data_IF_715912419908
#
_entry.id   IF_715912419908
#
_cell.length_a   1.000
_cell.length_b   1.000
_cell.length_c   1.000
_cell.angle_alpha   90.00
_cell.angle_beta   90.00
_cell.angle_gamma   90.00
#
_symmetry.space_group_name_H-M   'P 1'
#
loop_
_entity.id
_entity.type
_entity.pdbx_description
1 polymer ?
#
# COMPACT_ATOMS: atom_id res chain seq x y z
N UNK A 1 -15.54 -22.28 7.93
CA UNK A 1 -14.58 -22.24 6.34
C UNK A 1 -13.19 -21.40 7.00
N UNK A 2 -12.25 -22.11 7.64
CA UNK A 2 -11.05 -21.25 8.71
C UNK A 2 -10.02 -21.15 6.91
N UNK A 3 -9.84 -22.15 6.22
CA UNK A 3 -8.69 -21.63 5.38
C UNK A 3 -9.14 -20.76 4.01
N UNK A 4 -10.29 -19.87 4.19
CA UNK A 4 -10.99 -19.07 3.60
C UNK A 4 -10.29 -17.70 4.61
N UNK A 5 -10.83 -17.76 5.57
CA UNK A 5 -10.26 -16.19 6.33
C UNK A 5 -8.44 -16.33 5.86
N UNK A 6 -7.94 -17.80 6.48
CA UNK A 6 -6.78 -17.27 6.27
C UNK A 6 -6.14 -16.69 4.66
N UNK A 7 -7.10 -17.52 4.00
CA UNK A 7 -6.30 -16.76 2.54
C UNK A 7 -6.83 -15.39 2.34
N UNK A 8 -8.00 -14.62 2.80
CA UNK A 8 -8.24 -13.67 2.82
C UNK A 8 -7.42 -12.54 3.08
N UNK A 9 -6.87 -12.93 5.01
CA UNK A 9 -6.33 -12.21 5.79
C UNK A 9 -4.66 -12.55 5.10
N UNK A 10 -3.99 -13.42 4.69
CA UNK A 10 -2.55 -13.78 3.67
C UNK A 10 -2.24 -12.50 2.37
N UNK A 11 -3.70 -12.61 1.68
CA UNK A 11 -3.68 -11.32 1.17
C UNK A 11 -3.59 -9.83 1.00
N UNK A 12 -4.31 -9.50 2.24
CA UNK A 12 -4.02 -8.41 3.29
C UNK A 12 -2.47 -8.14 3.73
N UNK A 13 -2.11 -8.90 4.57
CA UNK A 13 -0.52 -8.84 4.81
C UNK A 13 -0.03 -8.98 3.31
N UNK A 14 -0.05 -9.50 2.47
CA UNK A 14 0.80 -8.98 1.14
C UNK A 14 0.80 -8.01 0.73
N UNK A 15 -0.50 -7.31 0.23
CA UNK A 15 -0.67 -6.12 0.00
C UNK A 15 -0.28 -5.17 1.19
N UNK A 16 0.03 -5.35 2.30
CA UNK A 16 0.76 -4.07 3.26
C UNK A 16 1.90 -4.47 3.01
N UNK A 17 2.74 -5.04 2.49
CA UNK A 17 4.40 -5.35 2.45
C UNK A 17 4.19 -4.39 1.41
N UNK A 18 3.56 -5.14 0.17
CA UNK A 18 3.86 -4.25 -1.47
C UNK A 18 3.80 -2.66 -0.98
N UNK A 19 2.92 -2.24 -0.08
CA UNK A 19 2.23 -0.82 0.10
C UNK A 19 3.56 -0.25 0.97
N UNK A 20 4.38 -0.80 1.32
CA UNK A 20 5.82 -0.58 2.33
C UNK A 20 6.88 -0.22 1.22
N UNK A 21 7.08 -1.26 0.37
CA UNK A 21 7.84 -1.48 -0.72
C UNK A 21 7.74 -0.05 -1.59
N UNK A 22 6.43 0.19 -1.92
CA UNK A 22 6.16 1.25 -2.25
C UNK A 22 6.25 2.84 -2.17
N UNK A 23 6.25 3.03 -0.54
CA UNK A 23 6.16 4.22 0.13
C UNK A 23 7.86 4.14 -0.10
N UNK A 24 8.43 3.30 0.25
CA UNK A 24 10.17 3.33 0.84
C UNK A 24 10.98 3.25 -1.10
N UNK A 25 10.36 3.28 -1.96
CA UNK A 25 10.55 3.29 -3.17
C UNK A 25 10.63 4.92 -3.53
N UNK A 26 9.36 5.38 -3.63
CA UNK A 26 8.83 6.55 -3.73
C UNK A 26 9.32 7.60 -2.84
N UNK A 27 9.73 7.54 -1.56
CA UNK A 27 10.87 8.12 -1.18
C UNK A 27 12.22 8.37 -1.51
N UNK A 28 12.53 7.10 -1.80
CA UNK A 28 14.11 7.03 -2.64
C UNK A 28 14.16 7.45 -3.97
N UNK A 29 13.35 7.91 -4.71
CA UNK A 29 13.10 8.53 -5.67
C UNK A 29 13.13 9.97 -4.81
N UNK A 30 11.87 10.24 -4.51
CA UNK A 30 11.68 11.73 -4.08
C UNK A 30 13.08 12.03 -3.56
N UNK A 31 14.06 11.74 -2.69
CA UNK A 31 15.48 12.19 -1.81
C UNK A 31 16.53 11.89 -3.47
N UNK A 32 16.09 11.69 -4.49
CA UNK A 32 17.57 11.39 -5.53
C UNK A 32 18.19 10.92 -5.07
N UNK A 33 18.00 9.46 -4.44
CA UNK A 33 18.64 8.44 -3.93
C UNK A 33 18.41 7.52 -4.93
N UNK A 34 17.55 7.35 -5.94
CA UNK A 34 17.66 6.25 -7.05
C UNK A 34 17.06 6.88 -8.28
N UNK A 35 17.99 6.70 -9.70
CA UNK A 35 17.42 7.36 -10.82
C UNK A 35 16.49 6.92 -11.45
N UNK A 36 15.34 7.24 -12.14
CA UNK A 36 14.39 6.66 -12.37
C UNK A 36 14.59 6.86 -14.11
N UNK A 37 15.96 6.98 -14.50
CA UNK A 37 16.15 7.65 -16.15
C UNK A 37 16.15 5.44 -16.65
N UNK A 38 16.45 4.78 -15.23
CA UNK A 38 16.46 3.34 -16.18
C UNK A 38 15.53 2.67 -16.08
N UNK A 39 15.04 2.36 -17.69
CA UNK A 39 13.43 1.42 -17.98
C UNK A 39 13.13 0.52 -17.05
N UNK A 40 13.64 -0.23 -16.35
CA UNK A 40 13.87 -0.74 -15.36
C UNK A 40 13.14 -0.21 -13.99
N UNK A 41 13.99 0.37 -13.49
CA UNK A 41 13.16 1.16 -12.28
C UNK A 41 12.35 1.54 -12.13
N UNK A 42 12.04 2.44 -13.67
CA UNK A 42 10.73 3.14 -13.96
C UNK A 42 9.34 2.25 -14.10
N UNK A 43 9.78 0.94 -14.63
CA UNK A 43 8.36 -0.28 -14.82
C UNK A 43 8.31 -0.45 -13.06
N UNK A 44 9.52 -0.81 -12.41
CA UNK A 44 9.04 -1.90 -11.19
C UNK A 44 8.10 -0.39 -10.25
N UNK A 45 8.52 0.89 -10.62
CA UNK A 45 8.02 1.58 -10.04
C UNK A 45 6.25 2.29 -9.98
N UNK A 46 6.35 1.81 -11.67
CA UNK A 46 4.94 2.20 -11.86
C UNK A 46 3.52 1.29 -12.11
N UNK A 47 4.34 -0.39 -11.84
CA UNK A 47 3.99 -1.19 -11.36
C UNK A 47 3.20 -1.25 -9.62
N UNK A 48 4.06 -1.24 -8.98
CA UNK A 48 3.85 -0.61 -7.71
C UNK A 48 2.91 0.28 -7.29
N UNK A 49 3.24 1.01 -8.07
CA UNK A 49 2.24 2.77 -7.64
C UNK A 49 1.17 1.74 -8.57
N UNK A 50 0.73 1.45 -9.57
CA UNK A 50 -0.77 0.78 -10.02
C UNK A 50 -1.20 0.08 -9.10
N UNK A 51 -0.52 -1.16 -8.43
CA UNK A 51 -1.38 -1.69 -7.54
C UNK A 51 -1.92 -1.01 -6.22
N UNK A 52 -1.29 0.05 -5.72
CA UNK A 52 -1.43 1.14 -4.73
C UNK A 52 -2.37 1.98 -4.89
N UNK A 53 -2.61 2.36 -6.68
CA UNK A 53 -3.08 3.53 -6.65
C UNK A 53 -4.76 3.68 -6.33
N UNK A 54 -5.12 2.46 -6.08
CA UNK A 54 -6.82 2.35 -6.32
C UNK A 54 -6.92 2.94 -4.87
N UNK A 55 -6.67 2.21 -3.42
CA UNK A 55 -6.16 2.32 -2.30
C UNK A 55 -5.96 4.12 -1.78
N UNK A 56 -4.70 4.37 -2.16
CA UNK A 56 -4.45 5.71 -2.17
C UNK A 56 -5.34 6.95 -2.77
N UNK A 57 -5.76 6.90 -3.95
CA UNK A 57 -6.80 7.74 -4.46
C UNK A 57 -8.00 7.49 -3.62
N UNK A 58 -8.32 6.84 -3.30
CA UNK A 58 -9.76 6.40 -1.93
C UNK A 58 -9.36 7.99 -1.22
N UNK A 59 -7.73 7.59 0.13
CA UNK A 59 -7.77 8.31 0.36
C UNK A 59 -7.40 9.86 0.20
N UNK A 60 -6.39 10.06 -0.70
CA UNK A 60 -5.80 11.17 -1.73
C UNK A 60 -7.16 12.50 -1.37
N UNK A 61 -8.66 11.51 -1.98
CA UNK A 61 -9.73 12.56 -1.89
C UNK A 61 -10.01 13.19 -0.80
N UNK A 62 -10.39 12.65 0.60
CA UNK A 62 -9.97 13.15 1.79
C UNK A 62 -8.42 13.89 2.70
N UNK A 63 -7.59 13.70 2.04
CA UNK A 63 -6.45 14.34 2.64
C UNK A 63 -5.55 15.25 1.95
N UNK A 64 -5.60 16.10 2.11
CA UNK A 64 -4.26 17.50 1.14
C UNK A 64 -3.13 16.71 1.27
N UNK A 65 -2.65 16.88 -0.12
CA UNK A 65 -0.80 16.35 -0.35
C UNK A 65 0.12 17.21 0.26
N UNK A 66 0.78 17.22 1.33
CA UNK A 66 1.83 17.60 2.28
C UNK A 66 3.15 17.86 1.54
N UNK A 67 3.13 18.18 -0.03
CA UNK A 67 4.37 18.77 -0.38
C UNK A 67 4.87 17.01 -1.32
N UNK A 68 6.12 17.18 -0.75
CA UNK A 68 7.15 15.87 -1.03
C UNK A 68 6.91 14.90 -0.06
N UNK A 69 6.12 14.93 1.07
CA UNK A 69 5.38 14.17 1.66
C UNK A 69 4.05 13.41 2.02
N UNK A 70 4.19 12.35 1.60
CA UNK A 70 2.27 11.69 1.07
C UNK A 70 2.30 10.56 2.43
N UNK A 71 1.24 11.44 3.32
CA UNK A 71 1.24 10.38 4.28
C UNK A 71 -0.46 9.32 3.68
N UNK A 72 -0.76 9.36 2.64
CA UNK A 72 -1.84 8.40 2.52
C UNK A 72 -1.26 7.13 2.44
N UNK A 73 -0.36 6.32 2.03
CA UNK A 73 0.27 4.94 2.54
C UNK A 73 -0.18 4.70 3.58
N UNK A 74 0.05 5.54 4.58
CA UNK A 74 0.23 5.10 6.32
C UNK A 74 -1.39 4.95 6.66
N UNK A 75 -1.97 6.02 5.96
CA UNK A 75 -3.41 5.78 6.44
C UNK A 75 -4.49 4.17 5.77
N UNK A 76 -4.06 3.93 4.30
CA UNK A 76 -4.36 3.24 4.20
C UNK A 76 -4.07 1.90 4.39
N UNK A 77 -2.24 1.69 5.30
CA UNK A 77 -1.88 0.61 6.15
C UNK A 77 -2.86 0.33 7.41
N UNK A 78 -3.43 1.54 8.29
CA UNK A 78 -4.11 1.62 9.16
C UNK A 78 -4.82 1.27 9.06
N UNK A 79 -5.94 1.69 7.79
CA UNK A 79 -7.21 0.88 7.55
C UNK A 79 -7.51 -0.37 7.32
N UNK A 80 -6.31 -1.23 6.02
CA UNK A 80 -6.24 -2.84 5.96
C UNK A 80 -5.87 -3.74 7.36
N UNK A 81 -5.27 -2.65 8.26
CA UNK A 81 -5.07 -3.33 9.54
C UNK A 81 -6.71 -3.70 10.46
N UNK A 82 -7.41 -2.77 10.54
CA UNK A 82 -8.54 -2.75 10.60
C UNK A 82 -9.57 -3.63 10.35
N UNK A 83 -9.41 -3.54 9.45
CA UNK A 83 -10.27 -4.74 8.32
C UNK A 83 -9.79 -6.04 7.92
N UNK A 84 -8.66 -6.11 9.06
CA UNK A 84 -7.76 -7.50 8.79
C UNK A 84 -8.56 -8.04 10.88
N UNK A 85 -8.61 -6.86 11.58
CA UNK A 85 -8.72 -7.11 12.91
C UNK A 85 -10.49 -7.81 12.69
N UNK A 86 -11.27 -6.62 12.19
CA UNK A 86 -12.85 -7.06 11.80
C UNK A 86 -12.84 -7.99 11.16
N UNK A 87 -12.39 -8.81 10.80
CA UNK A 87 -12.50 -10.33 9.39
C UNK A 87 -12.28 -11.30 11.01
N UNK A 88 -10.62 -11.07 11.24
CA UNK A 88 -10.76 -12.13 12.49
C UNK A 88 -11.68 -12.36 13.71
N UNK A 89 -12.49 -10.86 13.89
CA UNK A 89 -13.31 -11.03 14.97
C UNK A 89 -14.46 -11.46 14.86
N UNK A 90 -15.18 -10.92 13.47
CA UNK A 90 -16.55 -11.38 13.06
C UNK A 90 -17.02 -12.77 12.35
N UNK A 91 -15.62 -13.35 11.88
CA UNK A 91 -15.56 -14.80 11.12
C UNK A 91 -16.47 -15.32 11.37
N UNK A 92 -17.20 -16.13 11.03
CA UNK A 92 -17.89 -17.39 11.64
C UNK A 92 -17.19 -18.98 11.68
N UNK A 93 -17.28 -18.91 12.92
CA UNK A 93 -16.41 -20.13 13.26
C UNK A 93 -17.01 -21.62 12.87
#
# INVERSE_FOLDING_TARGET
MQSLLYLIIQIIELYKIVLIIYVIASWLVSFKIINTSNRFIYSLLDALYRICEPSLRIVKRYIPNFGNFDISPIIVYIALEFIRRLLIEYWPR
#
